data_IF_177259960749
#
_entry.id   IF_177259960749
#
_cell.length_a   1.000
_cell.length_b   1.000
_cell.length_c   1.000
_cell.angle_alpha   90.00
_cell.angle_beta   90.00
_cell.angle_gamma   90.00
#
_symmetry.space_group_name_H-M   'P 1'
#
loop_
_entity.id
_entity.type
_entity.pdbx_description
1 polymer ?
#
# COMPACT_ATOMS: atom_id res chain seq x y z
N UNK A 1 -44.50 -31.06 7.92
CA UNK A 1 -43.90 -31.34 6.68
C UNK A 1 -45.01 -29.77 6.04
N UNK A 2 -43.92 -28.87 5.62
CA UNK A 2 -44.29 -27.76 4.99
C UNK A 2 -43.27 -27.44 4.14
N UNK A 3 -43.78 -27.40 2.61
CA UNK A 3 -43.34 -27.73 1.82
C UNK A 3 -43.08 -25.55 1.28
N UNK A 4 -41.80 -26.34 0.15
CA UNK A 4 -41.49 -24.81 -0.54
C UNK A 4 -42.15 -24.53 -1.18
N UNK A 5 -41.68 -22.97 -1.23
CA UNK A 5 -42.17 -22.47 -2.44
C UNK A 5 -40.74 -21.55 -2.87
N UNK A 6 -39.82 -21.22 -3.28
CA UNK A 6 -38.61 -20.12 -3.78
C UNK A 6 -39.04 -20.05 -5.55
N UNK A 7 -39.05 -18.82 -5.42
CA UNK A 7 -39.01 -18.25 -6.98
C UNK A 7 -38.39 -17.34 -6.37
N UNK A 8 -36.94 -17.36 -7.12
CA UNK A 8 -36.48 -15.54 -7.54
C UNK A 8 -36.23 -15.99 -8.66
N UNK A 9 -36.39 -14.84 -10.03
CA UNK A 9 -36.41 -15.01 -11.09
C UNK A 9 -35.38 -13.89 -11.85
N UNK A 10 -33.70 -14.51 -12.24
CA UNK A 10 -32.95 -13.76 -12.67
C UNK A 10 -33.17 -12.93 -13.45
N UNK A 11 -32.94 -11.60 -13.73
CA UNK A 11 -32.57 -10.78 -15.34
C UNK A 11 -31.47 -10.68 -15.22
N UNK A 12 -31.11 -10.83 -16.07
CA UNK A 12 -29.90 -10.68 -16.96
C UNK A 12 -30.10 -9.56 -18.04
N UNK A 13 -29.63 -8.44 -17.36
CA UNK A 13 -29.47 -7.15 -18.49
C UNK A 13 -28.68 -7.04 -18.95
N UNK A 14 -28.62 -7.85 -20.17
CA UNK A 14 -27.16 -7.65 -21.56
C UNK A 14 -27.18 -6.00 -22.06
N UNK A 15 -26.16 -5.57 -21.95
CA UNK A 15 -25.74 -3.98 -22.28
C UNK A 15 -24.94 -4.51 -23.90
N UNK A 16 -25.83 -4.06 -24.48
CA UNK A 16 -25.46 -4.03 -26.28
C UNK A 16 -24.72 -2.59 -26.07
N UNK A 17 -22.95 -2.71 -26.76
CA UNK A 17 -22.28 -2.38 -26.94
C UNK A 17 -22.38 -1.71 -28.71
N UNK A 18 -23.07 -0.74 -28.82
CA UNK A 18 -23.20 -0.27 -30.36
C UNK A 18 -21.75 0.70 -30.65
N UNK A 19 -21.26 0.43 -31.85
CA UNK A 19 -19.80 0.94 -31.90
C UNK A 19 -21.04 2.17 -32.96
N UNK A 20 -20.02 3.44 -32.79
CA UNK A 20 -19.84 4.08 -34.22
C UNK A 20 -18.59 4.48 -35.19
N UNK A 21 -18.46 3.77 -36.39
CA UNK A 21 -17.31 4.28 -37.07
C UNK A 21 -17.74 5.64 -37.25
N UNK A 22 -16.42 6.86 -37.54
CA UNK A 22 -16.85 7.67 -38.08
C UNK A 22 -15.27 8.32 -38.98
N UNK A 23 -15.26 8.41 -40.03
CA UNK A 23 -14.67 8.78 -40.82
C UNK A 23 -13.63 9.62 -41.03
N UNK A 24 -12.11 9.22 -41.84
CA UNK A 24 -11.03 10.12 -42.01
C UNK A 24 -11.24 11.22 -42.83
N UNK A 25 -11.03 12.51 -42.23
CA UNK A 25 -10.24 13.41 -43.38
C UNK A 25 -9.41 14.24 -43.02
N UNK A 26 -8.14 14.89 -44.24
CA UNK A 26 -6.93 15.03 -43.58
C UNK A 26 -7.25 17.01 -44.49
N UNK A 27 -6.96 17.56 -44.07
CA UNK A 27 -6.13 18.97 -44.29
C UNK A 27 -6.56 20.09 -43.20
N UNK A 28 -5.87 20.94 -43.26
CA UNK A 28 -4.00 21.86 -43.76
C UNK A 28 -2.83 22.34 -42.80
N UNK A 29 -2.12 22.12 -43.58
CA UNK A 29 -0.34 22.83 -43.02
C UNK A 29 -1.24 24.62 -43.31
N UNK A 30 -0.57 25.18 -42.02
CA UNK A 30 0.02 26.43 -42.12
C UNK A 30 -0.03 26.82 -40.94
N UNK A 31 1.64 28.09 -40.64
CA UNK A 31 2.05 28.79 -39.86
C UNK A 31 2.60 28.33 -38.65
N UNK A 32 4.04 28.39 -38.95
CA UNK A 32 4.89 28.41 -37.96
C UNK A 32 4.61 29.60 -37.65
N UNK A 33 4.77 29.81 -35.93
CA UNK A 33 4.98 30.97 -34.91
C UNK A 33 5.71 30.60 -33.33
N UNK A 34 6.71 31.14 -33.98
CA UNK A 34 7.64 31.15 -32.92
C UNK A 34 7.52 32.30 -32.23
N UNK A 35 7.23 31.72 -30.70
CA UNK A 35 7.15 32.14 -29.73
C UNK A 35 7.23 31.38 -28.41
N UNK A 36 7.93 31.06 -27.66
CA UNK A 36 8.07 30.94 -26.82
C UNK A 36 9.06 31.28 -25.34
N UNK A 37 8.59 32.31 -24.64
CA UNK A 37 9.52 32.52 -23.33
C UNK A 37 10.24 31.38 -23.06
N UNK A 38 11.68 31.67 -22.60
CA UNK A 38 12.62 30.20 -21.76
C UNK A 38 11.80 30.60 -20.73
N UNK A 39 10.98 29.83 -20.20
CA UNK A 39 10.89 29.40 -18.52
C UNK A 39 11.81 28.75 -17.99
N UNK A 40 12.03 29.64 -16.52
CA UNK A 40 13.20 29.31 -15.90
C UNK A 40 13.34 27.70 -15.06
N UNK A 41 14.51 27.63 -15.92
CA UNK A 41 15.31 26.20 -15.76
C UNK A 41 14.53 25.84 -13.67
N UNK A 42 14.02 24.82 -14.41
CA UNK A 42 13.09 24.35 -13.01
C UNK A 42 14.26 23.08 -12.48
N UNK A 43 15.83 23.50 -11.87
CA UNK A 43 16.34 22.64 -11.34
C UNK A 43 15.89 21.84 -10.64
N UNK A 44 15.86 20.35 -11.98
CA UNK A 44 15.70 19.02 -11.50
C UNK A 44 16.13 18.56 -10.42
N UNK A 45 15.05 18.55 -9.15
CA UNK A 45 14.79 18.21 -7.71
C UNK A 45 15.47 16.82 -7.88
N UNK A 46 16.56 16.48 -7.20
CA UNK A 46 17.57 15.48 -6.86
C UNK A 46 17.01 14.63 -6.12
N UNK A 47 16.43 13.36 -6.70
CA UNK A 47 15.58 12.56 -5.81
C UNK A 47 16.07 12.10 -4.72
N UNK A 48 15.87 12.04 -3.51
CA UNK A 48 16.51 11.81 -2.66
C UNK A 48 15.62 11.60 -1.77
N UNK A 49 15.19 10.31 -1.38
CA UNK A 49 13.85 9.60 -0.80
C UNK A 49 14.50 9.24 0.60
N UNK A 50 13.98 9.67 2.05
CA UNK A 50 14.06 9.85 2.90
C UNK A 50 13.08 9.01 3.88
N UNK A 51 13.52 7.94 5.05
CA UNK A 51 12.66 7.24 5.94
C UNK A 51 12.14 7.96 7.27
N UNK A 52 10.66 8.65 7.32
CA UNK A 52 10.14 9.15 8.46
C UNK A 52 9.55 7.72 9.24
N UNK A 53 10.34 7.35 10.45
CA UNK A 53 9.61 5.94 11.18
C UNK A 53 9.21 6.23 12.17
N UNK A 54 7.88 5.40 12.46
CA UNK A 54 7.21 5.35 13.49
C UNK A 54 6.18 6.94 13.69
N UNK A 55 5.67 7.58 12.84
CA UNK A 55 5.20 8.78 12.86
C UNK A 55 3.93 8.77 13.54
N UNK A 56 3.84 9.60 14.61
CA UNK A 56 2.67 10.17 15.81
C UNK A 56 1.82 11.08 15.16
N UNK A 57 1.17 10.99 14.15
CA UNK A 57 0.05 12.63 13.96
C UNK A 57 -0.23 13.77 14.42
N UNK A 58 -0.07 13.06 15.89
CA UNK A 58 -0.97 14.04 17.08
C UNK A 58 0.51 14.92 18.07
N UNK A 59 1.33 13.96 18.30
CA UNK A 59 2.45 14.35 18.98
C UNK A 59 2.98 15.57 18.50
N UNK A 60 3.22 16.63 19.42
CA UNK A 60 3.72 17.90 19.43
C UNK A 60 5.05 18.26 18.50
N UNK A 61 5.99 17.63 18.84
CA UNK A 61 6.69 16.92 18.09
C UNK A 61 6.88 16.98 16.47
N UNK A 62 5.79 16.51 16.29
CA UNK A 62 5.19 16.30 14.28
C UNK A 62 4.61 17.57 14.13
N UNK A 63 3.94 17.67 14.73
CA UNK A 63 3.19 19.11 14.26
C UNK A 63 3.53 20.31 14.39
N UNK A 64 4.33 20.20 14.80
CA UNK A 64 5.60 21.77 15.28
C UNK A 64 6.50 21.78 14.10
N UNK A 65 6.88 20.35 13.09
CA UNK A 65 7.01 20.57 11.68
C UNK A 65 6.60 20.63 10.56
N UNK A 66 7.35 21.87 10.01
CA UNK A 66 6.08 22.64 8.45
C UNK A 66 5.67 21.29 7.64
N UNK A 67 7.20 20.58 7.33
CA UNK A 67 7.04 19.30 6.11
C UNK A 67 6.65 18.40 6.97
N UNK A 68 6.69 18.03 7.64
CA UNK A 68 5.83 16.72 8.20
C UNK A 68 4.47 16.71 8.21
N UNK A 69 3.84 17.62 8.71
CA UNK A 69 2.23 18.55 7.99
C UNK A 69 2.06 18.54 6.82
N UNK A 70 2.62 19.01 5.89
CA UNK A 70 2.69 18.82 5.00
C UNK A 70 2.57 17.30 4.07
N UNK A 71 3.34 16.61 4.77
CA UNK A 71 3.57 14.93 4.14
C UNK A 71 2.09 14.71 5.27
N UNK A 72 1.86 14.78 6.14
CA UNK A 72 0.55 13.86 7.05
C UNK A 72 -0.89 14.44 5.80
N UNK A 73 -0.92 15.77 5.52
CA UNK A 73 -1.63 15.95 4.39
C UNK A 73 -1.52 15.02 3.11
N UNK A 74 -0.64 15.26 2.62
CA UNK A 74 -0.51 14.32 1.37
C UNK A 74 -0.96 12.85 1.89
N UNK A 75 -0.60 12.14 2.73
CA UNK A 75 -0.73 10.72 3.01
C UNK A 75 -1.91 10.56 3.89
N UNK A 76 -3.07 11.28 4.63
CA UNK A 76 -4.18 11.56 4.73
C UNK A 76 -4.99 11.89 3.13
N UNK A 77 -4.64 12.76 2.56
CA UNK A 77 -5.63 12.45 0.92
C UNK A 77 -5.30 11.34 0.19
N UNK A 78 -3.87 10.92 0.03
CA UNK A 78 -3.77 9.56 -0.30
C UNK A 78 -4.33 8.00 0.16
N UNK A 79 -4.33 8.32 1.42
CA UNK A 79 -5.15 7.08 2.19
C UNK A 79 -6.42 7.48 1.84
N UNK A 80 -7.23 8.23 2.19
CA UNK A 80 -8.75 8.44 1.45
C UNK A 80 -8.87 8.04 -0.17
N UNK A 81 -8.56 8.45 -0.76
CA UNK A 81 -8.23 7.81 -2.27
C UNK A 81 -8.19 6.50 -2.55
N UNK A 82 -7.62 6.13 -1.72
CA UNK A 82 -7.13 4.70 -2.21
C UNK A 82 -7.29 3.51 -1.51
N UNK A 83 -8.34 3.72 -0.08
CA UNK A 83 -8.70 3.21 1.08
C UNK A 83 -10.14 3.39 1.02
N UNK A 84 -11.28 3.39 0.22
CA UNK A 84 -12.70 3.88 0.15
C UNK A 84 -12.87 4.86 1.30
N UNK A 85 -12.39 6.10 1.12
CA UNK A 85 -12.58 7.22 2.02
C UNK A 85 -11.85 6.95 3.25
N UNK A 86 -11.52 5.83 3.67
CA UNK A 86 -10.86 6.01 5.26
C UNK A 86 -9.57 6.96 5.24
N UNK A 87 -9.46 7.21 6.30
CA UNK A 87 -7.76 8.61 6.70
C UNK A 87 -7.30 7.56 7.83
N UNK A 88 -6.05 7.00 7.13
CA UNK A 88 -5.60 6.12 7.99
C UNK A 88 -4.88 6.52 9.14
N UNK A 89 -4.50 8.27 9.54
CA UNK A 89 -4.08 9.08 10.25
C UNK A 89 -5.25 8.48 11.82
N UNK A 90 -6.52 8.71 11.57
CA UNK A 90 -6.98 8.11 12.89
C UNK A 90 -6.72 6.93 13.54
N UNK A 91 -6.45 6.30 12.94
CA UNK A 91 -5.86 4.73 13.21
C UNK A 91 -4.37 5.04 14.31
N UNK A 92 -3.68 6.01 13.88
CA UNK A 92 -2.43 6.14 14.26
C UNK A 92 -2.63 7.09 15.84
N UNK A 93 -2.31 6.01 16.66
CA UNK A 93 -1.79 6.92 18.04
C UNK A 93 -0.90 6.46 19.05
N UNK A 94 -0.69 6.35 20.19
CA UNK A 94 0.72 5.94 21.16
C UNK A 94 -0.34 5.06 21.84
N UNK A 95 -0.85 4.76 21.51
CA UNK A 95 -2.07 3.03 22.39
C UNK A 95 -2.38 2.21 21.23
N UNK A 96 -2.35 3.04 19.90
CA UNK A 96 -2.65 2.18 18.44
C UNK A 96 -1.12 1.03 18.50
N UNK A 97 -1.66 -0.18 18.30
CA UNK A 97 -0.20 -1.36 17.84
C UNK A 97 -0.18 -0.63 16.44
N UNK A 98 -0.99 0.18 15.24
CA UNK A 98 -0.71 0.61 14.71
C UNK A 98 0.63 1.65 14.22
N UNK A 99 1.43 1.63 13.36
CA UNK A 99 2.81 2.58 13.32
C UNK A 99 2.79 2.64 11.97
N UNK A 100 2.86 4.39 11.68
CA UNK A 100 3.28 4.85 10.10
C UNK A 100 4.66 5.02 9.98
N UNK A 101 5.23 4.63 8.98
CA UNK A 101 6.27 4.68 8.41
C UNK A 101 5.74 5.89 7.03
N UNK A 102 6.74 6.90 6.66
CA UNK A 102 6.69 7.64 5.67
C UNK A 102 7.87 7.87 4.46
N UNK A 103 8.09 7.55 3.51
CA UNK A 103 8.58 7.66 2.55
C UNK A 103 8.46 9.19 1.85
N UNK A 104 9.54 9.82 1.97
CA UNK A 104 9.54 11.70 1.27
C UNK A 104 11.02 11.74 0.45
N UNK A 105 10.34 13.04 -0.08
CA UNK A 105 11.61 13.61 -1.08
C UNK A 105 11.81 14.96 -0.97
N UNK A 106 11.84 15.57 0.37
CA UNK A 106 11.48 16.69 0.63
C UNK A 106 10.25 16.74 1.70
N UNK A 107 9.42 18.14 1.31
CA UNK A 107 8.33 17.64 1.43
C UNK A 107 7.15 17.01 0.34
N UNK A 108 7.76 16.48 -0.69
CA UNK A 108 6.76 15.43 -1.69
C UNK A 108 6.70 13.95 -1.14
N UNK A 109 5.70 13.86 -1.12
CA UNK A 109 5.20 12.05 -0.52
C UNK A 109 5.72 11.33 -1.72
N UNK A 110 6.66 10.13 -1.01
CA UNK A 110 6.74 8.98 -2.34
C UNK A 110 5.71 7.55 -1.90
N UNK A 111 5.86 7.74 -0.66
CA UNK A 111 5.21 6.28 -0.49
C UNK A 111 4.33 6.32 1.47
N UNK A 112 3.52 5.90 1.64
CA UNK A 112 3.97 5.15 3.11
C UNK A 112 3.10 3.85 3.18
N UNK A 113 3.64 3.58 4.62
CA UNK A 113 3.04 2.33 4.95
C UNK A 113 2.47 2.42 6.44
N UNK A 114 1.09 1.80 6.67
CA UNK A 114 0.86 1.24 8.14
C UNK A 114 0.84 -0.37 8.30
N UNK A 115 1.67 -0.20 9.42
CA UNK A 115 2.13 -1.57 9.70
C UNK A 115 1.96 -2.38 11.43
N UNK A 116 1.62 -3.00 11.72
CA UNK A 116 1.88 -3.32 13.12
C UNK A 116 2.68 -4.67 13.64
N UNK A 117 3.14 -4.89 14.58
CA UNK A 117 3.68 -6.39 14.90
C UNK A 117 2.76 -6.63 16.05
N UNK A 118 2.67 -8.41 15.44
CA UNK A 118 1.75 -9.33 16.23
C UNK A 118 2.76 -10.35 16.98
N UNK A 119 3.31 -9.82 18.65
CA UNK A 119 3.93 -10.91 18.87
C UNK A 119 4.06 -11.97 18.96
N UNK A 120 2.83 -12.72 19.63
CA UNK A 120 1.70 -13.96 19.53
C UNK A 120 2.74 -14.87 18.76
N UNK A 121 2.35 -14.03 17.22
CA UNK A 121 2.56 -14.69 16.11
C UNK A 121 4.26 -14.49 15.51
N UNK A 122 4.66 -13.73 16.26
CA UNK A 122 6.01 -13.13 15.47
C UNK A 122 5.92 -12.30 14.25
N UNK A 123 4.68 -11.91 14.15
CA UNK A 123 4.56 -11.37 12.66
C UNK A 123 5.07 -10.25 12.23
N UNK A 124 4.94 -8.83 11.07
CA UNK A 124 4.80 -8.11 10.78
C UNK A 124 3.95 -8.25 10.02
N UNK A 125 2.48 -6.94 10.47
CA UNK A 125 1.45 -7.30 9.78
C UNK A 125 1.22 -5.80 9.29
N UNK A 126 1.10 -5.54 7.63
CA UNK A 126 1.07 -4.77 6.94
C UNK A 126 -0.70 -4.38 6.75
N UNK A 127 -1.00 -3.08 7.25
CA UNK A 127 -2.50 -2.96 7.00
C UNK A 127 -2.94 -2.21 5.85
N UNK A 128 -1.99 -0.89 5.41
CA UNK A 128 -1.90 -0.13 4.50
C UNK A 128 -0.71 0.09 3.87
N UNK A 129 -0.48 0.61 2.36
CA UNK A 129 0.83 0.66 1.53
C UNK A 129 0.43 1.38 0.46
N UNK A 130 0.52 2.40 0.00
CA UNK A 130 0.13 3.74 -0.66
C UNK A 130 1.42 4.42 -1.07
N UNK A 131 1.46 4.24 -2.87
CA UNK A 131 2.02 4.90 -3.70
C UNK A 131 1.47 5.68 -4.75
N UNK A 132 1.57 7.14 -4.66
CA UNK A 132 0.74 8.38 -5.14
C UNK A 132 0.81 7.68 -6.77
N UNK A 133 -0.32 8.27 -7.45
CA UNK A 133 -0.33 7.82 -8.62
C UNK A 133 0.48 8.24 -9.89
N UNK A 134 1.21 9.48 -9.47
CA UNK A 134 2.55 10.13 -10.08
C UNK A 134 3.74 9.25 -10.18
N UNK A 135 3.94 8.77 -9.39
CA UNK A 135 4.97 8.05 -8.58
C UNK A 135 5.13 6.65 -8.80
N UNK A 136 3.66 6.19 -9.45
CA UNK A 136 3.96 4.50 -8.76
C UNK A 136 4.64 4.58 -10.88
N UNK A 137 4.89 2.86 -11.04
CA UNK A 137 5.51 2.35 -12.25
C UNK A 137 7.25 2.86 -12.24
N UNK A 138 7.64 3.21 -11.08
CA UNK A 138 8.88 3.53 -10.40
C UNK A 138 9.66 2.41 -9.63
N UNK A 139 8.77 1.94 -9.18
CA UNK A 139 9.32 0.45 -8.35
C UNK A 139 9.25 1.37 -7.08
N UNK A 140 9.06 2.17 -6.34
CA UNK A 140 8.83 1.88 -4.88
C UNK A 140 8.09 1.48 -3.93
N UNK A 141 6.80 0.60 -5.25
CA UNK A 141 6.16 -0.26 -3.80
C UNK A 141 7.23 -1.27 -3.64
N UNK A 142 7.65 -1.73 -4.18
CA UNK A 142 9.13 -3.04 -4.43
C UNK A 142 10.11 -2.40 -3.12
N UNK A 143 10.39 -1.60 -3.59
CA UNK A 143 11.58 -0.56 -2.74
C UNK A 143 10.99 -0.50 -1.29
N UNK A 144 9.93 -0.63 -0.48
CA UNK A 144 8.91 -0.05 -0.02
C UNK A 144 9.54 -1.57 1.30
N UNK A 145 8.67 -2.54 -0.10
CA UNK A 145 8.60 -3.92 0.72
C UNK A 145 9.94 -4.49 0.93
N UNK A 146 10.86 -4.31 0.07
CA UNK A 146 12.56 -4.29 0.19
C UNK A 146 13.07 -3.98 1.75
N UNK A 147 12.37 -3.03 2.37
CA UNK A 147 12.55 -2.19 3.53
C UNK A 147 11.92 -2.59 4.64
N UNK A 148 10.95 -3.53 4.41
CA UNK A 148 10.12 -4.19 5.59
C UNK A 148 10.93 -5.79 5.20
N UNK A 149 11.35 -6.73 4.27
CA UNK A 149 11.43 -7.36 4.32
C UNK A 149 13.30 -7.22 5.45
N UNK A 150 13.91 -6.30 5.08
CA UNK A 150 15.36 -5.97 5.73
C UNK A 150 15.24 -5.71 6.83
N UNK A 151 13.93 -4.99 7.32
CA UNK A 151 13.57 -4.37 8.91
C UNK A 151 12.98 -5.50 9.50
N UNK A 152 12.73 -6.69 8.74
CA UNK A 152 12.03 -7.87 9.43
C UNK A 152 12.80 -8.90 9.84
N UNK A 153 13.73 -8.88 9.23
CA UNK A 153 14.90 -9.64 9.08
C UNK A 153 15.95 -9.35 10.31
N UNK A 154 16.46 -8.53 10.74
CA UNK A 154 17.10 -7.15 11.61
C UNK A 154 15.92 -7.35 12.99
N UNK A 155 14.92 -7.79 12.79
CA UNK A 155 14.06 -7.98 14.24
C UNK A 155 13.90 -9.58 14.88
N UNK A 156 14.43 -9.89 15.83
CA UNK A 156 14.55 -11.70 16.29
C UNK A 156 12.95 -12.04 16.55
N UNK A 157 11.81 -10.64 16.60
CA UNK A 157 10.90 -11.02 17.11
C UNK A 157 9.78 -11.51 15.90
N UNK A 158 10.31 -11.22 14.91
CA UNK A 158 9.92 -11.50 13.51
C UNK A 158 10.30 -12.35 12.68
N UNK A 159 9.38 -13.45 12.52
CA UNK A 159 9.24 -14.24 11.64
C UNK A 159 8.74 -14.41 10.20
N UNK A 160 7.46 -13.72 10.32
CA UNK A 160 6.63 -13.68 9.23
C UNK A 160 6.22 -12.39 8.59
N UNK A 161 5.94 -11.75 7.33
CA UNK A 161 5.28 -10.43 6.66
C UNK A 161 4.25 -10.76 6.66
N UNK A 162 3.15 -10.27 7.17
CA UNK A 162 1.34 -10.74 6.20
C UNK A 162 0.65 -9.40 6.23
N UNK A 163 -0.17 -9.44 4.80
CA UNK A 163 -0.97 -8.44 4.68
C UNK A 163 -2.43 -8.92 3.85
N UNK A 164 -2.89 -8.00 3.43
CA UNK A 164 -3.74 -8.54 2.43
C UNK A 164 -3.81 -7.85 1.31
N UNK A 165 -4.00 -8.39 0.04
CA UNK A 165 -3.64 -7.90 -1.20
C UNK A 165 -4.38 -7.64 -1.81
N UNK A 166 -4.84 -6.52 -2.97
CA UNK A 166 -5.75 -6.46 -3.95
C UNK A 166 -5.33 -7.33 -4.91
N UNK A 167 -5.96 -7.36 -5.98
CA UNK A 167 -5.72 -8.52 -6.87
C UNK A 167 -5.02 -7.78 -7.83
N UNK A 168 -4.94 -6.67 -8.22
CA UNK A 168 -3.27 -6.25 -8.85
C UNK A 168 -2.56 -5.71 -8.22
N UNK A 169 -2.27 -6.36 -7.31
CA UNK A 169 -0.94 -6.29 -6.55
C UNK A 169 -0.33 -7.48 -6.12
N UNK A 170 -0.90 -8.64 -6.30
CA UNK A 170 -0.80 -9.79 -5.88
C UNK A 170 0.34 -10.48 -7.12
N UNK A 171 0.82 -9.70 -8.03
CA UNK A 171 1.95 -10.47 -8.68
C UNK A 171 3.20 -9.38 -8.64
N UNK A 172 2.83 -8.17 -7.90
CA UNK A 172 4.17 -7.68 -7.04
C UNK A 172 4.73 -8.31 -5.59
N UNK A 173 3.89 -8.20 -5.26
CA UNK A 173 3.52 -9.69 -3.64
C UNK A 173 4.27 -10.67 -3.94
N UNK A 174 4.33 -11.93 -5.12
CA UNK A 174 5.04 -12.87 -5.41
C UNK A 174 6.01 -12.98 -5.95
N UNK A 175 6.59 -12.05 -6.47
CA UNK A 175 8.19 -11.34 -6.79
C UNK A 175 9.06 -10.77 -6.00
N UNK A 176 8.28 -10.70 -4.23
CA UNK A 176 9.30 -10.51 -3.99
C UNK A 176 9.29 -11.32 -2.60
N UNK A 177 8.24 -12.41 -2.58
CA UNK A 177 8.49 -14.02 -2.14
C UNK A 177 7.33 -13.88 -1.67
N UNK A 178 5.72 -13.21 -1.17
CA UNK A 178 4.87 -13.63 -0.52
C UNK A 178 4.10 -14.92 -1.72
N UNK A 179 3.46 -15.37 -0.54
CA UNK A 179 2.81 -16.66 -0.65
C UNK A 179 1.09 -16.93 -0.80
N UNK A 180 0.37 -16.77 -1.51
CA UNK A 180 -1.17 -16.66 -1.41
C UNK A 180 -1.45 -17.76 -0.38
N UNK A 181 -2.29 -17.42 0.59
CA UNK A 181 -2.87 -18.43 1.88
C UNK A 181 -4.22 -18.55 1.97
N UNK A 182 -5.04 -19.70 1.28
CA UNK A 182 -6.25 -19.98 1.00
C UNK A 182 -6.67 -20.36 2.13
N UNK A 183 -6.48 -21.64 3.24
CA UNK A 183 -6.37 -21.69 4.67
C UNK A 183 -6.14 -20.35 5.52
N UNK A 184 -6.62 -19.69 5.97
CA UNK A 184 -6.27 -19.15 7.09
C UNK A 184 -6.76 -19.70 8.54
N UNK A 185 -5.45 -20.20 8.58
CA UNK A 185 -5.48 -20.53 10.05
C UNK A 185 -5.12 -20.02 11.42
N UNK A 186 -4.57 -18.79 10.93
CA UNK A 186 -4.03 -18.19 11.63
C UNK A 186 -3.64 -16.24 11.38
N UNK A 187 -5.28 -15.60 11.00
CA UNK A 187 -5.40 -14.42 10.41
C UNK A 187 -5.90 -14.06 12.17
N UNK A 188 -5.77 -12.32 12.51
CA UNK A 188 -6.14 -11.99 13.41
C UNK A 188 -7.58 -11.79 13.22
N UNK A 189 -7.93 -12.36 14.84
CA UNK A 189 -9.27 -12.20 14.73
C UNK A 189 -10.55 -10.92 14.52
N UNK A 190 -9.12 -9.65 14.70
CA UNK A 190 -9.66 -8.37 14.54
C UNK A 190 -9.19 -7.92 13.37
N UNK A 191 -8.98 -8.69 12.67
CA UNK A 191 -8.51 -8.24 10.95
C UNK A 191 -9.75 -9.26 10.08
N UNK A 192 -10.71 -8.11 10.00
CA UNK A 192 -11.82 -8.35 8.99
C UNK A 192 -11.44 -8.32 7.61
N UNK A 193 -11.54 -9.70 6.30
CA UNK A 193 -11.02 -10.00 5.42
C UNK A 193 -11.96 -8.91 4.49
N UNK A 194 -11.99 -7.67 4.07
CA UNK A 194 -12.57 -6.67 2.74
C UNK A 194 -12.14 -7.82 1.78
N UNK A 195 -14.00 -7.65 1.28
CA UNK A 195 -14.24 -8.91 0.07
C UNK A 195 -13.18 -8.82 -0.83
N UNK A 196 -12.76 -9.36 -1.90
CA UNK A 196 -12.12 -9.27 -2.75
C UNK A 196 -10.29 -8.89 -2.30
N UNK A 197 -9.88 -9.42 -1.65
CA UNK A 197 -8.89 -9.15 -1.36
C UNK A 197 -8.37 -10.81 -0.61
N UNK A 198 -6.83 -10.93 -1.00
CA UNK A 198 -6.05 -11.90 -1.18
C UNK A 198 -4.94 -11.81 0.24
N UNK A 199 -5.22 -12.74 1.58
CA UNK A 199 -4.63 -12.84 2.15
C UNK A 199 -2.82 -13.49 2.11
N UNK A 200 -2.12 -12.82 2.19
CA UNK A 200 -0.89 -13.15 1.67
C UNK A 200 0.45 -13.50 3.10
N UNK A 201 0.95 -14.50 2.47
CA UNK A 201 2.40 -14.41 3.97
C UNK A 201 3.81 -14.59 2.93
N UNK A 202 4.70 -13.99 3.62
CA UNK A 202 6.13 -13.82 3.46
C UNK A 202 7.09 -14.14 4.76
N UNK A 203 7.70 -15.76 4.95
CA UNK A 203 8.53 -15.82 5.31
C UNK A 203 9.68 -15.31 5.14
N UNK A 204 10.16 -14.38 6.64
CA UNK A 204 11.69 -13.56 6.63
C UNK A 204 13.06 -14.33 6.85
N UNK A 205 12.53 -15.80 7.50
CA UNK A 205 14.23 -16.72 7.27
C UNK A 205 13.86 -17.61 6.65
N UNK A 206 14.93 -18.11 6.81
CA UNK A 206 14.99 -19.74 5.97
C UNK A 206 14.08 -20.82 6.92
N UNK A 207 13.10 -21.63 6.35
CA UNK A 207 12.73 -22.93 7.34
C UNK A 207 13.95 -23.74 7.46
N UNK A 208 14.27 -24.12 9.27
CA UNK A 208 15.02 -24.75 9.50
C UNK A 208 16.22 -23.45 10.54
N UNK A 209 16.21 -22.20 10.14
CA UNK A 209 17.26 -21.23 11.33
C UNK A 209 16.46 -20.20 12.17
N UNK A 210 14.26 -20.93 11.98
CA UNK A 210 13.46 -20.45 13.20
C UNK A 210 13.84 -21.32 14.33
N UNK A 211 14.02 -22.14 14.02
CA UNK A 211 13.87 -23.71 15.07
C UNK A 211 14.84 -23.26 16.07
N UNK A 212 16.12 -23.08 15.81
CA UNK A 212 17.51 -23.24 16.58
C UNK A 212 17.51 -22.47 17.78
N UNK A 213 16.89 -21.44 18.13
CA UNK A 213 16.99 -20.21 19.18
C UNK A 213 16.13 -20.50 19.74
N UNK A 214 14.85 -21.52 20.03
CA UNK A 214 13.80 -21.71 20.72
C UNK A 214 13.83 -22.44 21.82
N UNK A 215 15.23 -23.39 21.68
CA UNK A 215 15.87 -24.23 23.07
C UNK A 215 17.10 -24.06 23.48
N UNK A 216 17.29 -22.47 23.69
CA UNK A 216 18.48 -21.91 24.45
C UNK A 216 18.14 -21.54 25.64
N UNK A 217 16.46 -21.04 25.45
CA UNK A 217 15.68 -20.32 26.76
C UNK A 217 14.82 -21.39 27.45
N UNK A 218 15.67 -22.16 28.50
CA UNK A 218 15.25 -23.42 29.28
C UNK A 218 16.17 -23.04 30.53
#
# INVERSE_FOLDING_TARGET
>A
MCSSQNNNTNNVVSVHMVNPVVDDEPKPRAAVNNCCPSTAAEKEAVFSPQWYHCVYPRKPATRSDPIMMKLLDQVKELSEAEFEGENCLEKISGRSPWKLSILASGDQLCAFIVYKFVNDRRAFSVGKLAVPKAMRGRGLGTFVMKWVKESCKANPNVDIVTLSSLPAAIKLYKKIGFKKIYTITQSDPDEELVEGQVYMEMNVRKPGQARHRASRRS
#
